data_IF_570070255329
#
_entry.id   IF_570070255329
#
_cell.length_a   1.000
_cell.length_b   1.000
_cell.length_c   1.000
_cell.angle_alpha   90.00
_cell.angle_beta   90.00
_cell.angle_gamma   90.00
#
_symmetry.space_group_name_H-M   'P 1'
#
loop_
_entity.id
_entity.type
_entity.pdbx_description
1 polymer ?
#
# COMPACT_ATOMS: atom_id res chain seq x y z
N UNK A 1 -9.01 -11.44 5.23
CA UNK A 1 -8.74 -10.32 4.19
C UNK A 1 -8.28 -11.18 2.98
N UNK A 2 -8.52 -10.37 1.84
CA UNK A 2 -8.10 -10.64 0.29
C UNK A 2 -6.52 -9.63 0.63
N UNK A 3 -5.62 -10.59 0.07
CA UNK A 3 -4.41 -10.08 -0.56
C UNK A 3 -4.49 -8.76 -1.52
N UNK A 4 -3.37 -7.95 -1.52
CA UNK A 4 -3.33 -6.99 -2.42
C UNK A 4 -3.17 -7.36 -4.04
N UNK A 5 -4.46 -7.23 -5.11
CA UNK A 5 -4.52 -7.30 -6.14
C UNK A 5 -3.01 -7.52 -6.94
N UNK A 6 -3.14 -8.28 -8.01
CA UNK A 6 -1.47 -7.97 -8.88
C UNK A 6 -1.87 -6.78 -9.95
N UNK A 7 -0.81 -5.90 -9.76
CA UNK A 7 -0.73 -4.80 -10.58
C UNK A 7 -0.29 -5.55 -12.28
N UNK A 8 -1.50 -4.70 -12.80
CA UNK A 8 -1.60 -5.64 -14.44
C UNK A 8 -0.44 -4.61 -15.16
N UNK A 9 -0.07 -4.65 -16.04
CA UNK A 9 0.83 -4.20 -17.68
C UNK A 9 -0.33 -3.41 -18.46
N UNK A 10 0.19 -2.06 -18.32
CA UNK A 10 -0.78 -1.06 -19.00
C UNK A 10 -1.06 -2.06 -20.34
N UNK A 11 -0.48 -2.81 -21.50
CA UNK A 11 -1.04 -3.62 -22.56
C UNK A 11 -1.58 -5.06 -21.82
N UNK A 12 -1.93 -5.39 -21.20
CA UNK A 12 -2.76 -6.16 -20.51
C UNK A 12 -3.60 -5.78 -19.39
N UNK A 13 -3.97 -4.75 -19.65
CA UNK A 13 -5.43 -4.04 -18.97
C UNK A 13 -6.49 -5.04 -18.98
N UNK A 14 -7.12 -5.28 -18.36
CA UNK A 14 -8.79 -5.22 -18.99
C UNK A 14 -9.22 -3.99 -18.56
N UNK A 15 -8.49 -3.11 -17.91
CA UNK A 15 -9.67 -1.84 -17.95
C UNK A 15 -8.19 -0.86 -18.38
N UNK A 16 -8.70 -0.38 -19.39
CA UNK A 16 -7.86 0.84 -19.97
C UNK A 16 -8.40 1.92 -19.61
N UNK A 17 -7.07 2.71 -18.94
CA UNK A 17 -7.57 4.32 -18.63
C UNK A 17 -7.98 5.51 -20.00
N UNK A 18 -9.20 5.93 -19.58
CA UNK A 18 -9.71 7.06 -20.98
C UNK A 18 -8.82 7.88 -20.97
N UNK A 19 -8.69 8.40 -22.16
CA UNK A 19 -8.39 9.38 -22.63
C UNK A 19 -8.76 10.56 -21.90
N UNK A 20 -8.02 11.32 -20.99
CA UNK A 20 -8.24 12.79 -20.51
C UNK A 20 -8.31 12.31 -19.03
N UNK A 21 -8.33 10.58 -17.81
CA UNK A 21 -8.25 11.35 -17.07
C UNK A 21 -7.08 11.29 -16.37
N UNK A 22 -6.96 11.74 -15.02
CA UNK A 22 -6.27 12.26 -14.45
C UNK A 22 -5.11 10.79 -13.87
N UNK A 23 -3.81 10.90 -14.12
CA UNK A 23 -3.30 9.55 -13.37
C UNK A 23 -1.88 10.13 -12.54
N UNK A 24 -1.51 9.27 -11.80
CA UNK A 24 -0.90 9.54 -11.07
C UNK A 24 0.19 8.69 -11.16
N UNK A 25 1.42 9.11 -11.12
CA UNK A 25 3.08 8.41 -11.54
C UNK A 25 3.42 8.59 -10.03
N UNK A 26 3.45 7.13 -9.41
CA UNK A 26 4.18 6.39 -8.16
C UNK A 26 5.59 5.56 -8.64
N UNK A 27 6.70 6.30 -7.98
CA UNK A 27 8.02 4.96 -7.46
C UNK A 27 7.06 4.10 -6.93
N UNK A 28 8.11 2.63 -7.96
CA UNK A 28 7.38 1.11 -7.64
C UNK A 28 8.52 0.49 -6.84
N UNK A 29 8.58 1.15 -5.75
CA UNK A 29 9.61 0.57 -4.46
C UNK A 29 9.70 -1.18 -4.51
N UNK A 30 10.37 -1.51 -4.41
CA UNK A 30 11.18 -2.87 -4.59
C UNK A 30 11.62 -3.42 -3.00
N UNK A 31 10.42 -4.28 -2.64
CA UNK A 31 10.45 -4.39 -0.94
C UNK A 31 9.57 -5.76 -0.64
N UNK A 32 8.85 -5.61 0.26
CA UNK A 32 8.10 -6.63 0.41
C UNK A 32 6.60 -6.17 0.75
N UNK A 33 5.75 -6.71 0.33
CA UNK A 33 3.96 -6.10 0.17
C UNK A 33 4.00 -6.47 1.36
N UNK A 34 3.01 -5.93 2.22
CA UNK A 34 1.94 -5.57 3.33
C UNK A 34 1.29 -5.30 3.25
N UNK A 35 0.55 -5.35 4.64
CA UNK A 35 -0.77 -4.84 4.83
C UNK A 35 -0.84 -4.42 6.42
N UNK A 36 -1.63 -3.64 6.94
CA UNK A 36 -1.97 -3.04 8.29
C UNK A 36 -3.43 -3.44 8.22
N UNK A 37 -3.63 -4.04 8.97
CA UNK A 37 -5.60 -3.93 8.84
C UNK A 37 -5.91 -4.02 10.91
N UNK A 38 -6.73 -2.47 10.73
CA UNK A 38 -7.80 -2.48 11.66
C UNK A 38 -9.23 -3.41 11.74
N UNK A 39 -9.07 -4.25 12.68
CA UNK A 39 -9.77 -5.76 12.73
C UNK A 39 -10.50 -5.44 14.21
N UNK A 40 -11.52 -4.50 13.65
CA UNK A 40 -12.58 -4.29 14.85
C UNK A 40 -11.75 -3.32 16.20
N UNK A 41 -10.91 -2.53 16.08
CA UNK A 41 -10.08 -2.09 17.33
C UNK A 41 -8.90 -2.90 17.63
N UNK A 42 -8.36 -4.35 16.57
CA UNK A 42 -7.36 -4.84 17.04
C UNK A 42 -6.48 -4.81 15.58
N UNK A 43 -4.75 -4.79 15.97
CA UNK A 43 -4.01 -4.19 14.95
C UNK A 43 -3.74 -6.27 14.47
N UNK A 44 -4.20 -6.23 13.40
CA UNK A 44 -3.50 -6.97 12.08
C UNK A 44 -2.93 -6.71 11.03
N UNK A 45 -1.27 -7.67 10.96
CA UNK A 45 -0.37 -7.46 10.72
C UNK A 45 -0.01 -8.90 9.18
N UNK A 46 0.47 -8.36 7.78
CA UNK A 46 0.35 -9.20 7.10
C UNK A 46 1.01 -9.11 6.16
N UNK A 47 2.21 -10.26 5.67
CA UNK A 47 2.63 -10.05 4.37
C UNK A 47 2.12 -10.30 3.09
N UNK A 48 2.71 -10.49 2.07
CA UNK A 48 1.40 -10.73 0.89
C UNK A 48 0.65 -11.91 1.09
N UNK A 49 1.09 -13.02 1.97
CA UNK A 49 0.52 -14.27 1.88
C UNK A 49 -0.21 -14.70 3.22
N UNK A 50 0.59 -14.25 4.58
CA UNK A 50 0.44 -14.85 5.78
C UNK A 50 0.02 -13.41 6.50
N UNK A 51 -0.86 -13.65 7.55
CA UNK A 51 -0.62 -13.17 8.68
C UNK A 51 0.62 -13.66 9.40
N UNK A 52 1.07 -12.22 10.29
CA UNK A 52 2.47 -12.14 10.59
C UNK A 52 2.56 -12.22 12.04
N UNK A 53 2.69 -13.40 12.56
CA UNK A 53 2.93 -13.48 14.12
C UNK A 53 4.42 -13.47 14.78
N UNK A 54 4.55 -12.88 15.97
CA UNK A 54 5.91 -12.56 16.92
C UNK A 54 6.43 -11.31 15.86
N UNK A 55 7.37 -10.64 17.15
CA UNK A 55 7.86 -9.29 16.94
C UNK A 55 8.35 -9.57 15.17
N UNK A 56 9.83 -10.20 15.17
CA UNK A 56 10.88 -10.40 14.14
C UNK A 56 9.93 -10.76 12.84
N UNK A 57 8.86 -10.68 12.91
CA UNK A 57 7.93 -11.57 11.90
C UNK A 57 8.60 -10.28 10.08
N UNK A 58 8.68 -10.89 9.57
CA UNK A 58 9.06 -10.23 7.96
C UNK A 58 10.63 -9.13 8.12
N UNK A 59 11.34 -9.56 8.72
CA UNK A 59 12.48 -8.57 9.08
C UNK A 59 12.22 -7.17 10.44
N UNK A 60 11.73 -7.82 11.28
CA UNK A 60 11.57 -6.30 11.96
C UNK A 60 9.96 -5.63 11.89
N UNK A 61 9.27 -5.61 10.77
CA UNK A 61 8.08 -4.97 10.25
C UNK A 61 6.97 -5.05 11.20
N UNK A 62 6.93 -6.08 11.80
CA UNK A 62 6.07 -6.42 12.90
C UNK A 62 6.31 -5.57 14.25
N UNK A 63 7.30 -5.55 14.88
CA UNK A 63 8.33 -4.74 15.90
C UNK A 63 8.21 -3.07 15.17
N UNK A 64 8.10 -2.27 14.24
CA UNK A 64 8.18 -1.44 13.71
C UNK A 64 6.29 -0.37 13.33
N UNK A 65 5.39 -1.73 13.61
CA UNK A 65 4.21 -1.31 12.96
C UNK A 65 3.19 -1.59 14.44
N UNK A 66 3.62 -2.35 16.04
CA UNK A 66 3.26 -2.84 17.20
C UNK A 66 3.80 -1.69 17.88
N UNK A 67 4.87 -1.11 17.69
CA UNK A 67 5.49 0.79 18.11
C UNK A 67 4.65 1.51 18.30
N UNK A 68 3.77 1.48 17.04
CA UNK A 68 2.40 2.53 16.60
C UNK A 68 1.10 1.85 16.72
N UNK A 69 0.90 1.76 17.46
CA UNK A 69 -0.11 0.33 16.98
C UNK A 69 -1.35 1.13 17.94
N UNK A 70 -1.15 2.44 18.78
CA UNK A 70 -2.10 2.93 19.24
C UNK A 70 -2.46 4.54 18.10
N UNK A 71 -1.50 4.78 17.68
CA UNK A 71 -1.90 5.58 16.62
C UNK A 71 -2.44 4.92 14.96
N UNK A 72 -1.86 3.87 14.70
CA UNK A 72 -2.64 2.74 13.89
C UNK A 72 -4.16 2.62 13.77
N UNK A 73 -4.72 2.13 15.46
CA UNK A 73 -6.31 2.05 16.03
C UNK A 73 -6.76 3.24 16.05
N UNK A 74 -6.12 4.45 16.18
CA UNK A 74 -6.55 5.41 16.69
C UNK A 74 -6.97 6.46 15.13
N UNK A 75 -6.30 6.04 14.17
CA UNK A 75 -6.07 6.73 12.87
C UNK A 75 -6.95 5.87 11.53
N UNK A 76 -6.02 4.63 11.44
CA UNK A 76 -6.66 3.93 10.39
C UNK A 76 -8.25 3.51 10.51
N UNK A 77 -9.04 3.45 10.00
CA UNK A 77 -10.98 3.22 10.23
C UNK A 77 -11.42 2.03 10.31
N UNK A 78 -11.82 1.67 11.31
CA UNK A 78 -12.04 -0.03 11.62
C UNK A 78 -12.41 -0.37 9.80
N UNK A 79 -11.82 -1.74 9.61
CA UNK A 79 -12.34 -2.50 8.16
C UNK A 79 -11.63 -2.08 7.20
N UNK A 80 -10.30 -1.00 7.49
CA UNK A 80 -9.87 -0.58 6.43
C UNK A 80 -8.64 -1.16 6.42
N UNK A 81 -7.99 -1.69 5.24
CA UNK A 81 -6.71 -1.75 4.96
C UNK A 81 -5.62 -1.30 4.47
N UNK A 82 -3.99 -0.80 5.03
CA UNK A 82 -3.23 0.59 4.43
C UNK A 82 -2.31 -0.58 3.94
N UNK A 83 -2.24 -0.49 2.37
CA UNK A 83 -0.85 -1.47 2.12
C UNK A 83 -0.10 -0.72 2.11
N UNK A 84 1.12 -1.21 1.87
CA UNK A 84 2.41 -0.60 1.78
C UNK A 84 3.38 -1.14 1.01
N UNK A 85 4.81 -0.81 1.58
CA UNK A 85 5.99 -1.68 1.20
C UNK A 85 7.25 -1.77 2.25
N UNK A 86 7.43 -2.92 2.37
CA UNK A 86 8.36 -2.85 3.76
C UNK A 86 10.04 -3.09 2.60
N UNK A 87 10.90 -1.88 3.04
CA UNK A 87 11.81 -2.01 2.62
C UNK A 87 13.16 -2.86 2.74
N UNK A 88 12.98 -3.05 4.09
CA UNK A 88 14.37 -4.28 4.61
C UNK A 88 14.62 -5.25 3.91
N UNK A 89 13.75 -5.96 3.03
CA UNK A 89 13.77 -7.51 2.51
C UNK A 89 13.63 -7.23 0.91
N UNK A 90 13.91 -6.36 0.39
CA UNK A 90 14.10 -5.91 -1.31
C UNK A 90 15.50 -6.37 -1.94
N UNK A 91 15.70 -6.79 -3.08
CA UNK A 91 16.55 -6.99 -3.50
C UNK A 91 17.67 -5.59 -3.98
N UNK A 92 16.95 -4.55 -4.01
CA UNK A 92 17.76 -3.29 -3.99
C UNK A 92 18.08 -3.04 -2.18
N UNK A 93 19.29 -2.33 -1.98
CA UNK A 93 19.65 -2.33 -0.67
C UNK A 93 19.28 -1.08 -0.05
N UNK A 94 18.01 -0.78 -0.02
CA UNK A 94 16.96 0.00 0.46
C UNK A 94 17.82 0.01 2.49
N UNK A 95 17.75 -1.11 2.59
CA UNK A 95 17.93 -1.53 4.30
C UNK A 95 19.16 -0.74 4.08
N UNK A 96 20.01 -0.58 3.99
CA UNK A 96 21.31 0.03 4.33
C UNK A 96 21.66 1.46 4.49
N UNK A 97 20.15 1.71 2.92
CA UNK A 97 19.53 3.32 3.37
C UNK A 97 18.67 3.56 4.66
N UNK A 98 17.91 2.92 4.79
CA UNK A 98 17.04 2.77 6.03
C UNK A 98 17.63 3.03 7.67
N UNK A 99 18.69 2.03 7.79
CA UNK A 99 19.71 1.65 8.69
C UNK A 99 20.63 3.22 8.90
N UNK A 100 20.72 3.91 8.01
CA UNK A 100 21.67 5.02 7.94
C UNK A 100 20.52 6.45 8.18
N UNK A 101 19.52 6.13 8.70
CA UNK A 101 18.18 7.33 8.58
C UNK A 101 17.95 8.18 7.33
N UNK A 102 18.61 7.75 6.44
CA UNK A 102 18.55 8.38 4.86
C UNK A 102 16.88 8.08 3.92
N UNK A 103 16.26 7.06 4.79
CA UNK A 103 15.04 6.70 3.81
C UNK A 103 13.96 6.09 5.17
N UNK A 104 12.90 6.24 5.10
CA UNK A 104 11.86 5.51 6.16
C UNK A 104 12.08 3.62 5.43
N UNK A 105 11.59 2.84 6.35
CA UNK A 105 12.01 1.59 6.19
C UNK A 105 10.49 0.95 5.42
N UNK A 106 9.14 1.76 5.43
CA UNK A 106 7.94 1.70 5.40
C UNK A 106 7.74 2.63 4.12
N UNK A 107 6.57 2.19 3.16
CA UNK A 107 5.89 3.49 2.62
C UNK A 107 4.44 2.49 2.28
N UNK A 108 3.59 3.53 2.33
CA UNK A 108 2.12 3.41 1.89
C UNK A 108 1.59 3.35 0.78
N UNK A 109 1.01 3.27 0.32
CA UNK A 109 0.74 3.38 -1.42
C UNK A 109 -0.76 2.97 -1.78
N UNK A 110 -1.47 2.07 -0.99
CA UNK A 110 -3.12 2.42 -0.85
C UNK A 110 -3.74 2.14 0.41
N UNK A 111 -5.17 2.98 0.32
CA UNK A 111 -5.91 2.23 1.55
C UNK A 111 -7.02 1.79 0.85
N UNK A 112 -7.64 0.75 1.28
CA UNK A 112 -9.00 -0.35 1.01
C UNK A 112 -9.76 -0.55 2.03
N UNK A 113 -11.34 -0.42 1.67
CA UNK A 113 -12.38 -0.53 2.64
C UNK A 113 -12.49 -2.21 2.33
N UNK A 114 -12.22 -2.82 3.80
CA UNK A 114 -12.56 -4.80 3.50
C UNK A 114 -14.20 -4.66 4.12
N UNK A 115 -14.91 -3.53 4.01
CA UNK A 115 -16.50 -3.50 4.69
C UNK A 115 -17.34 -3.98 3.57
N UNK A 116 -17.47 -3.72 2.33
CA UNK A 116 -18.42 -4.08 1.10
C UNK A 116 -18.35 -5.37 0.94
N UNK A 117 -18.42 -5.97 0.80
CA UNK A 117 -18.70 -7.31 0.49
C UNK A 117 -19.66 -7.14 -0.27
N UNK A 118 -19.70 -7.23 -1.82
CA UNK A 118 -20.06 -7.09 -3.42
C UNK A 118 -19.78 -8.21 -3.98
N UNK A 119 -20.45 -8.94 -4.31
CA UNK A 119 -20.15 -10.18 -4.74
C UNK A 119 -20.09 -9.94 -6.35
N UNK A 120 -19.28 -9.77 -7.13
CA UNK A 120 -18.78 -9.65 -7.82
C UNK A 120 -17.81 -10.62 -8.68
N UNK A 121 -17.81 -11.36 -9.92
CA UNK A 121 -17.65 -12.24 -10.48
C UNK A 121 -16.23 -12.07 -10.53
N UNK A 122 -15.92 -11.05 -10.72
CA UNK A 122 -14.19 -10.64 -10.76
C UNK A 122 -13.96 -9.78 -9.35
N UNK A 123 -13.25 -10.60 -8.50
CA UNK A 123 -12.39 -10.11 -7.19
C UNK A 123 -12.02 -8.93 -7.20
N UNK A 124 -11.34 -8.50 -7.84
CA UNK A 124 -10.79 -6.72 -8.38
C UNK A 124 -11.71 -5.77 -8.26
N UNK A 125 -13.53 -6.09 -8.84
CA UNK A 125 -14.15 -4.79 -8.46
C UNK A 125 -14.60 -4.85 -6.89
N UNK A 126 -14.64 -5.83 -5.91
CA UNK A 126 -15.05 -5.85 -4.79
C UNK A 126 -14.67 -5.14 -4.07
N UNK A 127 -13.33 -4.49 -4.05
CA UNK A 127 -12.86 -3.62 -3.18
C UNK A 127 -12.85 -1.97 -3.05
N UNK A 128 -12.93 -1.16 -2.28
CA UNK A 128 -13.61 0.10 -2.54
C UNK A 128 -12.07 0.70 -1.96
N UNK A 129 -11.13 1.61 -2.84
CA UNK A 129 -9.77 2.13 -2.97
C UNK A 129 -10.57 3.33 -2.10
N UNK A 130 -9.86 3.99 -0.97
CA UNK A 130 -9.89 5.45 -0.89
C UNK A 130 -9.16 6.08 -1.82
N UNK A 131 -9.23 7.36 -2.50
CA UNK A 131 -8.42 8.59 -2.61
C UNK A 131 -7.02 8.11 -1.87
N UNK A 132 -6.24 8.98 -3.33
CA UNK A 132 -4.60 8.58 -2.51
C UNK A 132 -4.65 9.67 -1.96
N UNK A 133 -5.67 10.81 -1.53
CA UNK A 133 -5.38 11.84 -0.76
C UNK A 133 -6.17 11.15 0.93
N UNK A 134 -7.38 10.78 0.90
CA UNK A 134 -7.23 10.18 1.95
C UNK A 134 -6.43 9.03 2.88
N UNK A 135 -5.34 8.70 1.87
CA UNK A 135 -4.27 7.69 2.24
C UNK A 135 -3.40 7.88 2.89
N UNK A 136 -3.01 9.29 1.89
CA UNK A 136 -2.28 10.20 2.55
C UNK A 136 -2.18 10.60 3.84
N UNK A 137 -3.55 11.03 4.25
CA UNK A 137 -3.78 11.85 5.77
C UNK A 137 -4.22 10.77 6.77
N UNK A 138 -4.51 9.48 6.13
CA UNK A 138 -4.50 8.18 7.11
C UNK A 138 -2.92 7.89 7.27
N UNK A 139 -2.40 7.93 6.33
CA UNK A 139 -0.64 7.69 7.04
C UNK A 139 -0.05 8.55 7.31
N UNK A 140 0.19 9.87 7.22
CA UNK A 140 0.58 11.12 7.54
C UNK A 140 0.07 11.20 9.04
N UNK A 141 -0.99 10.79 9.62
CA UNK A 141 -1.41 10.37 11.39
C UNK A 141 -0.98 9.24 12.18
N UNK A 142 -0.76 8.54 11.28
CA UNK A 142 -0.25 7.43 12.20
C UNK A 142 1.48 7.62 12.05
N UNK A 143 1.75 8.72 11.10
CA UNK A 143 3.91 8.96 11.06
C UNK A 143 4.35 7.35 10.00
N UNK A 144 3.57 7.35 8.73
CA UNK A 144 3.87 6.84 8.41
C UNK A 144 4.29 7.44 6.55
N UNK A 145 5.11 7.11 5.66
CA UNK A 145 5.25 7.81 4.51
C UNK A 145 4.63 7.31 3.38
N UNK A 146 4.11 7.68 2.74
CA UNK A 146 3.83 6.96 1.12
C UNK A 146 4.63 7.15 0.06
N UNK A 147 5.02 6.23 -0.41
CA UNK A 147 5.39 5.92 -2.18
C UNK A 147 5.58 7.22 -2.68
N UNK A 148 6.70 7.64 -3.29
CA UNK A 148 7.15 9.06 -3.71
C UNK A 148 6.20 9.44 -5.09
N UNK A 149 6.14 10.30 -5.49
CA UNK A 149 4.82 10.48 -6.44
C UNK A 149 5.67 11.48 -7.22
N UNK A 150 5.75 10.60 -8.72
CA UNK A 150 6.67 11.24 -9.74
C UNK A 150 6.24 12.40 -10.52
N UNK A 151 4.73 12.10 -10.60
CA UNK A 151 4.10 12.96 -11.69
C UNK A 151 2.47 12.90 -11.67
N UNK A 152 2.12 13.45 -12.18
CA UNK A 152 0.28 13.84 -12.24
C UNK A 152 0.04 14.34 -13.32
N UNK A 153 -0.30 13.99 -14.32
CA UNK A 153 -0.60 13.71 -15.90
C UNK A 153 -2.40 13.54 -16.17
N UNK A 154 -2.75 14.12 -16.97
CA UNK A 154 -3.71 13.89 -18.04
C UNK A 154 -3.61 12.23 -19.20
N UNK A 155 -3.64 11.45 -19.09
CA UNK A 155 -3.56 10.32 -20.02
C UNK A 155 -4.07 10.73 -21.17
N UNK A 156 -3.16 10.32 -21.61
CA UNK A 156 -3.20 10.36 -23.69
C UNK A 156 -2.90 9.16 -24.17
N UNK A 157 -1.72 8.50 -24.20
CA UNK A 157 -2.18 7.26 -24.21
C UNK A 157 -0.56 6.58 -23.57
N UNK A 158 -0.43 5.03 -23.61
CA UNK A 158 0.94 4.48 -23.28
C UNK A 158 1.94 4.62 -23.43
N UNK A 159 2.46 5.15 -24.89
CA UNK A 159 3.54 5.60 -25.08
C UNK A 159 4.11 6.61 -25.11
N UNK A 160 3.00 7.95 -24.38
CA UNK A 160 3.55 8.45 -24.17
C UNK A 160 3.97 8.72 -22.23
N UNK A 161 3.62 7.83 -21.57
CA UNK A 161 3.45 7.15 -20.37
C UNK A 161 4.85 6.36 -20.42
N UNK A 162 5.70 6.22 -21.18
CA UNK A 162 7.23 5.05 -21.07
C UNK A 162 8.30 6.43 -21.42
N UNK A 163 8.08 7.40 -21.90
CA UNK A 163 8.95 8.66 -22.05
C UNK A 163 9.67 9.40 -20.99
#
# INVERSE_FOLDING_TARGET
MKMYCKIKRPDNAKYQIEKGELVVIQEKLDGSNTAIYNDNGKLRLFSRSNELKGEDGLGGFVRYMRAREDKILENLPIGYVLYGEWLEQGKIPYNSLAKQGKIEPYYAFDLVSELIDTPTEDEDFTRVFASIKEMKEVASKIGLKTVPELDVINFTNYEELKQ
#
